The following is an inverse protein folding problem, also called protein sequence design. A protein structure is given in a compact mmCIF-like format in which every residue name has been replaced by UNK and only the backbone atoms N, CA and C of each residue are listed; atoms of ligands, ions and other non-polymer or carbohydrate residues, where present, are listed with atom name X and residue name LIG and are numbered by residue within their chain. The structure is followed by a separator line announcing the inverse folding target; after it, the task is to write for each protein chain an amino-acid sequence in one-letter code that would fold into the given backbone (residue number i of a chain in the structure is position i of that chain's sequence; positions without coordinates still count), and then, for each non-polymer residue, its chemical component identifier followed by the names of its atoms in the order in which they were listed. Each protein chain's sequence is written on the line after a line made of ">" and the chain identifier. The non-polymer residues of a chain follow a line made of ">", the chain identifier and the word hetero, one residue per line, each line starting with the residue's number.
data_IF_156443570393
#
_entry.id   IF_156443570393
#
_cell.length_a   1.000
_cell.length_b   1.000
_cell.length_c   1.000
_cell.angle_alpha   90.00
_cell.angle_beta   90.00
_cell.angle_gamma   90.00
#
_symmetry.space_group_name_H-M   'P 1'
#
loop_
_entity.id
_entity.type
_entity.pdbx_description
1 polymer ?
#
# COMPACT_ATOMS: atom_id res chain seq x y z
N UNK A 1 -2.26 -2.79 -11.27
CA UNK A 1 -2.14 -2.35 -9.99
C UNK A 1 -3.24 -1.42 -9.57
N UNK A 2 -3.73 -0.45 -9.81
CA UNK A 2 -5.02 0.02 -8.71
C UNK A 2 -6.15 -0.40 -9.10
N UNK A 3 -6.23 -1.42 -9.55
CA UNK A 3 -7.30 -2.39 -8.93
C UNK A 3 -7.53 -3.22 -8.23
N UNK A 4 -5.95 -3.81 -8.28
CA UNK A 4 -5.78 -4.90 -7.32
C UNK A 4 -5.65 -4.11 -5.45
N UNK A 5 -5.05 -2.85 -5.36
CA UNK A 5 -5.24 -1.85 -4.07
C UNK A 5 -6.68 -1.94 -4.12
N UNK A 6 -7.42 -1.15 -4.91
CA UNK A 6 -8.92 -1.12 -4.75
C UNK A 6 -9.59 -2.24 -3.97
N UNK A 7 -9.42 -3.44 -4.87
CA UNK A 7 -9.91 -5.19 -4.38
C UNK A 7 -9.37 -5.60 -2.82
N UNK A 8 -7.77 -5.12 -2.44
CA UNK A 8 -7.31 -5.55 -1.51
C UNK A 8 -7.81 -4.86 -0.38
N UNK A 9 -8.45 -3.74 -0.79
CA UNK A 9 -9.26 -2.55 0.41
C UNK A 9 -10.60 -2.72 0.53
N UNK A 10 -11.71 -3.64 -0.98
CA UNK A 10 -12.86 -4.33 -0.24
C UNK A 10 -12.73 -4.85 0.55
N UNK A 11 -11.37 -6.41 0.05
CA UNK A 11 -11.31 -7.60 0.81
C UNK A 11 -11.22 -7.19 2.74
N UNK A 12 -9.95 -6.15 3.14
CA UNK A 12 -10.12 -5.60 4.49
C UNK A 12 -11.47 -5.13 5.00
N UNK A 13 -12.08 -4.20 4.35
CA UNK A 13 -13.44 -3.98 4.47
C UNK A 13 -14.71 -5.34 5.03
N UNK A 14 -14.19 -6.17 3.97
CA UNK A 14 -15.12 -6.99 3.83
C UNK A 14 -14.55 -8.15 5.23
N UNK A 15 -13.77 -8.06 5.76
CA UNK A 15 -12.89 -8.88 6.55
C UNK A 15 -13.83 -7.77 7.87
N UNK A 16 -13.26 -6.79 7.80
CA UNK A 16 -14.44 -5.96 8.94
C UNK A 16 -15.69 -6.52 9.14
N UNK A 17 -16.31 -6.35 7.96
CA UNK A 17 -17.68 -6.60 8.68
C UNK A 17 -17.96 -7.85 9.05
N UNK A 18 -17.34 -9.01 8.51
CA UNK A 18 -17.32 -10.22 8.54
C UNK A 18 -16.68 -10.38 10.34
N UNK A 19 -15.73 -9.15 10.94
CA UNK A 19 -15.50 -9.73 12.12
C UNK A 19 -16.71 -9.36 12.97
N UNK A 20 -17.30 -8.20 13.05
CA UNK A 20 -18.72 -7.75 13.61
C UNK A 20 -19.83 -8.77 14.08
N UNK A 21 -20.12 -9.34 12.92
CA UNK A 21 -21.01 -10.75 12.80
C UNK A 21 -20.24 -11.99 13.98
N UNK A 22 -18.82 -12.24 13.49
CA UNK A 22 -17.79 -13.22 14.01
C UNK A 22 -17.36 -13.21 15.33
N UNK A 23 -17.30 -11.86 16.31
CA UNK A 23 -16.76 -11.29 17.37
C UNK A 23 -15.39 -11.92 17.43
N UNK A 24 -14.76 -12.04 16.37
CA UNK A 24 -13.34 -12.42 16.43
C UNK A 24 -12.45 -11.23 16.58
N UNK A 25 -11.04 -11.29 17.32
CA UNK A 25 -10.26 -10.29 17.01
C UNK A 25 -10.00 -9.62 15.35
N UNK A 26 -10.09 -8.58 15.55
CA UNK A 26 -9.48 -8.17 14.08
C UNK A 26 -8.17 -8.23 13.60
N UNK A 27 -7.25 -7.83 14.29
CA UNK A 27 -5.65 -7.95 13.76
C UNK A 27 -5.67 -9.27 13.59
N UNK A 28 -6.46 -10.76 14.10
CA UNK A 28 -5.88 -11.88 14.45
C UNK A 28 -6.51 -12.42 12.96
N UNK A 29 -7.60 -12.09 12.50
CA UNK A 29 -8.70 -12.37 11.46
C UNK A 29 -7.66 -11.77 9.93
N UNK A 30 -7.02 -10.74 10.33
CA UNK A 30 -6.24 -9.88 9.02
C UNK A 30 -5.08 -10.32 8.92
N UNK A 31 -4.45 -10.88 10.10
CA UNK A 31 -3.12 -11.45 10.18
C UNK A 31 -3.43 -13.06 9.83
N UNK A 32 -4.14 -13.77 10.25
CA UNK A 32 -4.46 -15.01 9.28
C UNK A 32 -4.53 -15.66 7.91
N UNK A 33 -5.80 -14.45 7.35
CA UNK A 33 -6.31 -14.07 6.16
C UNK A 33 -4.95 -13.60 5.13
N UNK A 34 -4.34 -12.54 5.94
CA UNK A 34 -2.83 -12.50 5.23
C UNK A 34 -1.81 -13.19 5.23
N UNK A 35 -1.50 -14.32 6.09
CA UNK A 35 -0.98 -15.47 5.89
C UNK A 35 -1.77 -16.38 5.15
N UNK A 36 -2.50 -16.23 4.74
CA UNK A 36 -3.09 -17.64 4.19
C UNK A 36 -2.92 -16.96 2.71
N UNK A 37 -3.38 -15.73 2.43
CA UNK A 37 -2.97 -15.22 1.11
C UNK A 37 -1.70 -15.25 0.25
N UNK A 38 -0.51 -15.79 2.07
CA UNK A 38 0.43 -16.08 1.15
C UNK A 38 1.00 -17.35 0.38
N UNK A 39 0.60 -18.16 1.77
CA UNK A 39 0.57 -20.11 1.61
C UNK A 39 -0.50 -20.35 0.40
N UNK A 40 -1.42 -19.63 -0.29
CA UNK A 40 -2.38 -20.49 -1.05
C UNK A 40 -1.91 -19.89 -2.30
N UNK A 41 -0.70 -18.88 -2.06
CA UNK A 41 -0.08 -18.17 -3.80
C UNK A 41 0.00 -19.02 -4.94
N UNK A 42 1.27 -20.27 -4.26
CA UNK A 42 1.90 -20.97 -5.27
C UNK A 42 0.34 -21.88 -5.84
N UNK A 43 -0.53 -22.38 -4.73
CA UNK A 43 -1.55 -23.25 -5.50
C UNK A 43 -2.11 -22.36 -6.24
N UNK A 44 -2.85 -21.11 -6.24
CA UNK A 44 -3.59 -20.53 -6.94
C UNK A 44 -2.57 -20.02 -8.41
N UNK A 45 -1.76 -19.57 -8.59
CA UNK A 45 -0.66 -19.70 -9.65
C UNK A 45 -0.60 -20.80 -10.89
N UNK A 46 -0.85 -22.24 -10.25
CA UNK A 46 -0.53 -23.55 -10.69
C UNK A 46 -2.13 -23.94 -10.88
N UNK A 47 -3.27 -23.47 -10.45
CA UNK A 47 -4.58 -23.95 -10.90
C UNK A 47 -5.02 -23.76 -12.18
N UNK A 48 -5.83 -24.29 -12.57
CA UNK A 48 -6.33 -24.24 -14.33
C UNK A 48 -7.50 -23.03 -13.67
N UNK A 49 -7.10 -21.99 -14.50
CA UNK A 49 -8.53 -21.09 -14.77
C UNK A 49 -9.25 -20.88 -15.63
N UNK A 50 -9.08 -22.17 -16.64
CA UNK A 50 -9.62 -21.85 -17.80
C UNK A 50 -11.25 -21.58 -18.13
N UNK A 51 -12.00 -22.42 -16.89
CA UNK A 51 -13.66 -22.30 -16.40
C UNK A 51 -13.84 -21.11 -16.18
N UNK A 52 -12.86 -20.25 -16.48
CA UNK A 52 -13.46 -18.57 -15.29
C UNK A 52 -13.08 -17.43 -17.11
N UNK A 53 -14.19 -16.36 -16.65
CA UNK A 53 -13.97 -15.39 -17.74
C UNK A 53 -12.69 -14.41 -17.84
N UNK A 54 -11.74 -14.68 -18.73
CA UNK A 54 -10.64 -14.07 -18.52
C UNK A 54 -10.23 -12.76 -17.90
N UNK A 55 -11.24 -12.14 -17.91
CA UNK A 55 -11.29 -10.45 -17.07
C UNK A 55 -11.13 -11.10 -15.28
N UNK A 56 -11.43 -12.65 -15.07
CA UNK A 56 -11.55 -12.47 -13.67
C UNK A 56 -10.50 -13.39 -13.33
N UNK A 57 -9.83 -14.38 -14.51
CA UNK A 57 -9.06 -15.15 -14.38
C UNK A 57 -7.21 -14.12 -14.38
N UNK A 58 -7.58 -13.30 -14.73
CA UNK A 58 -6.70 -12.12 -14.79
C UNK A 58 -5.99 -11.75 -13.32
N UNK A 59 -7.34 -11.86 -12.41
CA UNK A 59 -6.88 -11.51 -10.68
C UNK A 59 -6.28 -12.79 -10.12
N UNK A 60 -6.30 -13.96 -10.78
CA UNK A 60 -5.61 -15.18 -10.07
C UNK A 60 -4.30 -15.39 -9.94
N UNK A 61 -4.25 -16.04 -11.89
CA UNK A 61 -3.10 -16.00 -12.62
C UNK A 61 -2.80 -14.84 -13.50
N UNK A 62 -1.25 -14.17 -13.67
CA UNK A 62 -0.61 -12.95 -14.58
C UNK A 62 -1.04 -13.86 -15.97
N UNK A 63 -2.22 -13.54 -16.51
CA UNK A 63 -2.80 -13.96 -18.12
C UNK A 63 -3.76 -12.98 -18.17
N UNK A 64 -3.36 -12.40 -19.68
CA UNK A 64 -4.64 -11.68 -19.71
C UNK A 64 -4.44 -10.20 -19.46
N UNK A 65 -5.38 -9.62 -19.12
CA UNK A 65 -5.77 -7.66 -19.03
C UNK A 65 -5.38 -7.31 -17.71
N UNK A 66 -4.36 -8.19 -16.88
CA UNK A 66 -3.77 -7.36 -15.17
C UNK A 66 -2.32 -7.83 -15.08
N UNK A 67 -1.40 -7.09 -15.20
CA UNK A 67 -0.06 -7.83 -14.88
C UNK A 67 -0.23 -7.87 -13.44
N UNK A 68 -0.61 -7.37 -12.68
CA UNK A 68 -0.68 -7.92 -11.11
C UNK A 68 -2.17 -8.80 -11.07
N UNK A 69 -1.72 -10.00 -9.94
CA UNK A 69 -2.47 -10.61 -9.59
C UNK A 69 -3.04 -10.35 -8.18
N UNK A 70 -4.12 -10.73 -7.63
CA UNK A 70 -4.62 -10.76 -6.28
C UNK A 70 -4.12 -11.16 -5.01
N UNK A 71 -3.66 -12.07 -5.09
CA UNK A 71 -2.69 -12.90 -4.54
C UNK A 71 -0.93 -12.99 -5.04
N UNK A 72 -0.32 -12.45 -4.17
CA UNK A 72 0.12 -12.50 -2.95
C UNK A 72 -0.24 -11.04 -1.90
N UNK A 73 -0.72 -10.43 -3.42
CA UNK A 73 -0.23 -8.77 -3.10
C UNK A 73 -1.47 -8.30 -1.96
N UNK A 74 -2.45 -8.98 -1.63
CA UNK A 74 -4.10 -8.26 -0.59
C UNK A 74 -2.97 -8.95 0.36
N UNK A 75 -2.27 -10.10 0.83
CA UNK A 75 -2.03 -10.05 2.25
C UNK A 75 -0.89 -8.87 2.50
N UNK A 76 0.11 -8.83 2.03
CA UNK A 76 0.53 -7.03 2.02
C UNK A 76 -0.46 -5.57 2.70
N UNK A 77 -1.42 -6.06 2.07
CA UNK A 77 -2.80 -4.94 2.57
C UNK A 77 -3.21 -5.42 3.94
N UNK A 78 -3.63 -6.70 4.33
CA UNK A 78 -4.05 -7.11 5.07
C UNK A 78 -3.19 -6.79 6.44
N UNK A 79 -1.70 -7.05 6.29
CA UNK A 79 -0.42 -6.96 7.28
C UNK A 79 -0.97 -5.54 7.64
N UNK A 80 -0.43 -4.58 6.76
CA UNK A 80 -0.90 -3.21 6.67
C UNK A 80 -1.99 -2.61 7.89
N UNK A 81 -3.08 -3.58 7.50
CA UNK A 81 -4.49 -3.30 7.96
C UNK A 81 -4.30 -3.91 9.50
N UNK A 82 -3.38 -4.71 10.30
CA UNK A 82 -3.21 -5.30 11.21
C UNK A 82 -2.68 -4.36 12.29
N UNK A 83 -1.30 -3.88 11.28
CA UNK A 83 -0.95 -2.63 11.98
C UNK A 83 -1.86 -1.17 12.47
N UNK A 84 -2.23 -0.72 11.56
CA UNK A 84 -3.20 0.04 11.48
C UNK A 84 -4.28 -0.24 12.38
N UNK A 85 -5.34 -1.47 12.78
CA UNK A 85 -5.90 -1.47 14.05
C UNK A 85 -5.31 -1.78 15.14
N UNK A 86 -3.93 -1.86 15.12
CA UNK A 86 -3.50 -2.17 16.23
C UNK A 86 -2.83 -0.61 17.09
N UNK A 87 -2.27 0.19 16.16
CA UNK A 87 -2.44 1.76 16.08
C UNK A 87 -3.57 2.63 16.13
N UNK A 88 -4.62 2.32 15.96
CA UNK A 88 -5.92 3.09 16.11
C UNK A 88 -6.37 2.71 17.21
N UNK A 89 -6.44 1.43 17.98
CA UNK A 89 -6.73 0.70 19.56
C UNK A 89 -5.65 1.64 20.31
N UNK A 90 -5.08 2.00 20.67
CA UNK A 90 -3.61 2.43 21.56
C UNK A 90 -3.04 3.41 20.72
N UNK A 91 -3.68 5.08 20.74
CA UNK A 91 -2.99 5.85 19.81
C UNK A 91 -1.21 5.84 20.81
N UNK A 92 -1.51 6.11 21.90
CA UNK A 92 -0.35 6.19 22.86
C UNK A 92 0.78 5.25 22.62
N UNK A 93 0.69 4.04 21.87
CA UNK A 93 1.76 2.83 21.67
C UNK A 93 2.30 3.41 20.42
N UNK A 94 1.79 4.28 19.20
CA UNK A 94 2.62 5.28 18.49
C UNK A 94 3.49 6.36 19.24
N UNK A 95 3.64 6.84 20.17
CA UNK A 95 4.21 7.37 20.85
C UNK A 95 5.25 7.22 21.92
N UNK A 96 5.36 5.55 22.04
CA UNK A 96 6.18 4.94 22.70
C UNK A 96 7.68 4.37 21.80
N UNK A 97 8.44 4.54 22.61
CA UNK A 97 10.00 3.93 21.91
C UNK A 97 9.67 2.19 21.49
N UNK A 98 8.72 1.72 22.32
CA UNK A 98 8.87 0.01 22.16
C UNK A 98 8.53 -0.26 20.93
N UNK A 99 7.40 0.64 20.02
CA UNK A 99 6.49 0.27 18.82
C UNK A 99 7.81 0.24 18.05
N UNK A 100 8.21 1.06 17.15
CA UNK A 100 9.65 1.37 16.26
C UNK A 100 10.98 0.61 16.67
N UNK A 101 10.90 -0.11 17.82
CA UNK A 101 12.03 -1.06 18.12
C UNK A 101 11.77 -2.56 17.96
N UNK A 102 9.87 -2.97 18.11
CA UNK A 102 9.30 -4.07 17.21
C UNK A 102 9.22 -4.10 16.38
N UNK A 103 8.89 -3.26 15.45
CA UNK A 103 8.40 -3.40 14.03
C UNK A 103 9.94 -3.44 13.49
N UNK A 104 11.16 -2.78 14.03
CA UNK A 104 12.39 -3.52 13.76
C UNK A 104 12.97 -4.53 14.26
N UNK A 105 12.69 -4.86 15.20
CA UNK A 105 12.95 -6.87 15.88
C UNK A 105 12.25 -7.52 14.54
N UNK A 106 11.45 -7.59 14.92
CA UNK A 106 10.12 -8.29 14.04
C UNK A 106 10.61 -8.53 12.96
N UNK A 107 10.79 -7.46 12.40
CA UNK A 107 11.06 -7.09 10.57
C UNK A 107 12.76 -7.43 10.23
N UNK A 108 13.66 -7.64 11.29
CA UNK A 108 14.67 -7.63 11.05
C UNK A 108 14.79 -9.59 11.57
N UNK A 109 13.89 -10.14 11.98
CA UNK A 109 13.44 -11.52 12.63
C UNK A 109 12.71 -12.20 10.49
N UNK A 110 11.58 -11.53 10.40
CA UNK A 110 10.87 -11.62 9.35
C UNK A 110 12.24 -12.09 7.79
N UNK A 111 13.31 -10.47 7.88
CA UNK A 111 14.42 -10.46 6.47
C UNK A 111 15.17 -12.14 6.60
N UNK A 112 15.50 -12.60 8.18
CA UNK A 112 16.69 -13.50 7.92
C UNK A 112 15.92 -14.29 8.70
N UNK A 113 15.63 -14.77 9.03
CA UNK A 113 14.77 -15.84 9.78
C UNK A 113 13.44 -16.63 8.73
N UNK A 114 12.87 -16.13 8.15
CA UNK A 114 12.05 -16.17 7.74
C UNK A 114 11.81 -17.89 7.09
N UNK A 115 12.85 -17.87 5.96
CA UNK A 115 13.27 -18.94 4.95
C UNK A 115 13.33 -20.28 6.39
N UNK A 116 14.72 -19.95 7.17
CA UNK A 116 14.63 -20.97 8.03
C UNK A 116 13.75 -21.33 8.62
N UNK A 117 12.79 -20.66 8.93
CA UNK A 117 11.59 -21.16 10.05
C UNK A 117 10.81 -22.06 9.04
N UNK A 118 10.55 -22.01 7.74
CA UNK A 118 9.83 -22.63 6.82
C UNK A 118 10.43 -24.23 6.38
N UNK A 119 11.87 -24.41 7.05
CA UNK A 119 12.48 -25.67 6.34
C UNK A 119 12.28 -26.47 8.06
N UNK A 120 12.35 -25.52 9.25
CA UNK A 120 11.74 -25.89 10.53
C UNK A 120 10.34 -26.28 10.53
N UNK A 121 9.71 -25.57 9.82
CA UNK A 121 7.98 -25.92 9.66
C UNK A 121 8.08 -27.16 9.18
N UNK A 122 8.45 -27.33 7.92
CA UNK A 122 8.68 -28.73 6.98
C UNK A 122 9.25 -30.07 8.13
N UNK A 123 10.09 -29.99 8.41
CA UNK A 123 10.84 -30.98 9.47
C UNK A 123 9.98 -31.22 9.90
N UNK A 124 9.39 -30.51 11.27
CA UNK A 124 8.36 -30.66 12.12
C UNK A 124 6.68 -31.19 11.29
N UNK A 125 6.42 -30.65 10.44
CA UNK A 125 4.76 -30.82 9.81
C UNK A 125 4.83 -32.45 8.82
N UNK A 126 5.74 -32.58 8.02
CA UNK A 126 6.43 -33.28 7.07
C UNK A 126 5.54 -33.15 5.72
N UNK A 127 5.00 -31.15 6.01
CA UNK A 127 3.99 -30.51 4.61
C UNK A 127 5.03 -29.77 3.82
N UNK A 128 4.78 -30.83 2.52
CA UNK A 128 5.39 -30.63 0.99
C UNK A 128 5.30 -28.96 0.68
N UNK A 129 4.02 -28.89 0.97
CA UNK A 129 3.48 -27.26 0.69
C UNK A 129 5.09 -26.28 1.61
N UNK A 130 5.57 -26.42 2.40
CA UNK A 130 6.74 -25.56 3.03
C UNK A 130 7.95 -25.17 2.49
N UNK A 131 7.99 -26.27 1.65
CA UNK A 131 9.29 -26.62 0.78
C UNK A 131 8.83 -25.89 -0.71
N UNK A 132 8.01 -25.91 -1.16
CA UNK A 132 7.20 -25.42 -2.16
C UNK A 132 6.97 -24.16 -2.07
N UNK A 133 6.60 -23.91 -1.07
CA UNK A 133 6.18 -21.87 -0.50
C UNK A 133 7.86 -21.66 -0.70
N UNK A 134 8.88 -22.00 0.07
CA UNK A 134 10.26 -21.74 0.09
C UNK A 134 11.00 -20.73 -0.96
N UNK A 135 11.10 -22.50 -2.10
CA UNK A 135 11.35 -22.36 -3.55
C UNK A 135 10.63 -20.77 -4.56
N UNK A 136 9.16 -20.78 -4.45
CA UNK A 136 8.73 -19.64 -5.05
C UNK A 136 8.70 -18.61 -4.78
N UNK A 137 8.20 -18.19 -2.80
CA UNK A 137 8.13 -17.15 -2.89
C UNK A 137 8.77 -16.78 -1.23
N UNK A 138 9.52 -17.48 -1.06
CA UNK A 138 10.61 -16.94 -0.15
C UNK A 138 10.87 -15.16 0.53
N UNK A 139 10.98 -14.67 -1.06
CA UNK A 139 10.91 -13.35 -0.95
C UNK A 139 9.68 -12.90 -0.52
N UNK A 140 8.53 -13.19 -0.49
CA UNK A 140 7.29 -12.50 -0.10
C UNK A 140 7.57 -12.01 1.75
N UNK A 141 7.51 -13.05 2.40
CA UNK A 141 8.12 -13.17 3.97
C UNK A 141 9.46 -11.70 4.21
N UNK A 142 10.54 -11.87 3.09
CA UNK A 142 11.36 -11.43 3.56
C UNK A 142 11.17 -9.69 3.12
N UNK A 143 10.35 -9.25 1.99
CA UNK A 143 9.78 -8.14 1.89
C UNK A 143 8.89 -7.34 2.93
N UNK A 144 8.02 -8.61 3.46
CA UNK A 144 7.29 -7.93 4.66
C UNK A 144 8.14 -7.89 6.26
N UNK A 145 9.04 -8.22 6.27
CA UNK A 145 9.94 -7.60 6.93
C UNK A 145 10.85 -6.54 6.69
N UNK A 146 11.19 -6.15 5.79
CA UNK A 146 11.88 -5.23 5.13
C UNK A 146 10.59 -3.86 5.72
N UNK A 147 9.39 -4.06 4.78
CA UNK A 147 8.48 -3.19 5.08
C UNK A 147 8.65 -2.58 6.39
N UNK A 148 8.19 -3.90 7.36
CA UNK A 148 8.47 -3.53 8.89
C UNK A 148 9.54 -2.62 9.16
N UNK A 149 11.12 -3.11 8.96
CA UNK A 149 11.95 -2.78 9.20
C UNK A 149 12.18 -0.94 8.83
N UNK A 150 11.09 -0.71 7.64
CA UNK A 150 11.53 0.62 7.28
C UNK A 150 10.09 1.56 7.76
N UNK A 151 9.44 0.75 8.06
CA UNK A 151 8.10 1.43 9.06
C UNK A 151 8.96 1.91 10.39
N UNK A 152 9.68 0.82 10.77
CA UNK A 152 10.28 1.11 12.42
C UNK A 152 11.43 1.89 12.15
N UNK A 153 12.15 2.24 11.28
CA UNK A 153 13.28 3.27 10.98
C UNK A 153 12.35 4.81 10.99
N UNK A 154 11.14 4.79 10.30
CA UNK A 154 10.88 6.09 10.15
C UNK A 154 10.07 7.01 10.69
N UNK A 155 9.43 5.75 11.48
CA UNK A 155 9.10 5.95 13.41
C UNK A 155 10.00 6.75 13.97
N UNK A 156 11.61 6.10 13.98
CA UNK A 156 12.94 6.85 15.13
C UNK A 156 12.88 7.92 14.30
N UNK A 157 13.11 8.15 12.68
CA UNK A 157 13.62 9.74 12.25
C UNK A 157 12.65 10.28 12.94
N UNK A 158 11.08 10.34 12.61
CA UNK A 158 10.65 11.03 13.06
C UNK A 158 10.37 11.97 14.64
N UNK A 159 10.58 10.94 15.37
CA UNK A 159 10.92 11.16 16.60
C UNK A 159 11.95 12.20 17.66
N UNK A 160 13.01 11.44 16.50
CA UNK A 160 14.74 12.38 16.40
C UNK A 160 14.17 13.68 15.76
N UNK A 161 13.88 13.49 15.16
CA UNK A 161 13.73 14.73 14.28
C UNK A 161 12.27 15.68 14.15
N UNK A 162 12.04 16.11 15.80
CA UNK A 162 11.21 16.75 16.29
C UNK A 162 10.28 18.30 15.18
N UNK A 163 11.59 18.79 14.57
CA UNK A 163 11.20 20.24 13.36
C UNK A 163 10.48 19.22 12.32
N UNK A 164 10.70 18.96 11.93
CA UNK A 164 10.19 18.35 10.20
C UNK A 164 9.54 18.59 9.60
N UNK A 165 9.79 19.22 8.46
CA UNK A 165 8.61 20.32 7.48
C UNK A 165 7.38 19.21 7.07
N UNK A 166 6.09 19.61 7.84
CA UNK A 166 5.01 19.10 7.36
C UNK A 166 4.72 18.92 6.20
N UNK A 167 5.80 19.35 5.33
CA UNK A 167 5.57 18.66 3.68
C UNK A 167 5.73 16.88 3.73
N UNK A 168 7.01 16.60 4.52
CA UNK A 168 7.43 15.47 4.37
C UNK A 168 6.02 14.71 4.63
N UNK A 169 5.99 14.55 5.85
CA UNK A 169 4.65 12.75 6.04
C UNK A 169 3.70 13.01 5.06
N UNK A 170 3.40 14.67 4.64
CA UNK A 170 2.37 14.93 3.62
C UNK A 170 2.39 14.21 2.61
N UNK A 171 3.40 14.27 1.96
CA UNK A 171 3.79 13.51 0.40
C UNK A 171 3.20 12.10 0.71
N UNK A 172 3.73 11.51 2.19
CA UNK A 172 3.81 10.14 2.44
C UNK A 172 2.39 9.93 2.18
N UNK A 173 1.46 10.41 2.80
CA UNK A 173 0.15 10.36 2.68
C UNK A 173 -0.88 10.23 1.87
N UNK A 174 0.10 11.20 0.71
CA UNK A 174 -1.00 11.32 -0.67
C UNK A 174 -0.16 10.87 -1.51
N UNK A 175 0.18 9.38 -1.65
CA UNK A 175 1.17 8.07 -2.09
C UNK A 175 0.43 7.93 -3.30
N UNK A 176 -0.53 7.79 -2.92
CA UNK A 176 -2.02 7.19 -4.03
C UNK A 176 -2.22 8.57 -4.82
N UNK A 177 -2.56 9.47 -4.66
CA UNK A 177 -2.72 10.56 -5.67
C UNK A 177 -1.43 10.90 -6.54
N UNK A 178 -0.27 10.82 -5.82
CA UNK A 178 0.78 11.17 -6.62
C UNK A 178 1.34 9.69 -7.58
N UNK A 179 0.85 8.80 -7.56
CA UNK A 179 1.01 7.38 -8.10
C UNK A 179 0.06 7.70 -9.20
N UNK A 180 -1.27 8.21 -9.09
CA UNK A 180 -2.45 8.10 -9.87
C UNK A 180 -1.97 9.36 -10.79
N UNK A 181 -1.68 10.29 -10.35
CA UNK A 181 -1.18 11.77 -11.50
C UNK A 181 -0.08 11.70 -11.97
N UNK A 182 1.36 10.84 -11.57
CA UNK A 182 2.24 9.97 -12.11
C UNK A 182 2.00 8.97 -13.25
N UNK A 183 1.28 8.13 -13.12
CA UNK A 183 0.65 7.48 -14.15
C UNK A 183 0.45 8.48 -14.84
N UNK A 184 -0.65 8.73 -15.20
CA UNK A 184 -1.52 9.59 -16.38
C UNK A 184 -0.49 10.60 -17.21
N UNK A 185 0.78 11.71 -16.44
CA UNK A 185 1.56 12.16 -16.48
C UNK A 185 2.52 11.69 -17.65
N UNK A 186 2.90 10.78 -17.29
CA UNK A 186 4.57 9.58 -17.40
C UNK A 186 4.14 9.08 -18.54
N UNK A 187 2.91 8.17 -18.55
CA UNK A 187 2.44 7.32 -19.85
C UNK A 187 0.94 7.40 -20.50
N UNK A 188 0.22 8.80 -20.11
CA UNK A 188 -0.68 9.22 -20.66
C UNK A 188 -1.87 8.15 -21.24
N UNK A 189 -1.91 7.34 -19.86
CA UNK A 189 -2.85 6.72 -19.80
C UNK A 189 -4.32 7.04 -19.97
N UNK A 190 -4.59 8.69 -19.93
CA UNK A 190 -5.90 9.46 -19.53
C UNK A 190 -6.55 9.32 -21.20
N UNK A 191 -5.39 10.53 -21.76
CA UNK A 191 -5.36 11.47 -22.50
C UNK A 191 -4.79 11.36 -24.03
N UNK A 192 -3.46 9.95 -23.34
CA UNK A 192 -2.84 9.66 -24.78
C UNK A 192 -1.66 10.52 -24.89
N UNK A 193 -1.34 11.37 -24.20
CA UNK A 193 -0.30 12.55 -23.75
C UNK A 193 0.76 11.90 -22.98
N UNK A 194 1.17 11.16 -22.91
CA UNK A 194 2.19 10.85 -22.01
C UNK A 194 3.84 11.36 -21.68
N UNK A 195 4.58 12.00 -21.20
CA UNK A 195 6.09 12.18 -21.08
C UNK A 195 6.91 11.11 -22.52
N UNK A 196 6.51 10.09 -21.90
CA UNK A 196 7.20 8.51 -22.42
C UNK A 196 6.98 8.70 -24.09
N UNK A 197 6.46 9.44 -24.43
CA UNK A 197 6.29 9.82 -25.84
C UNK A 197 6.75 10.76 -26.75
N UNK A 198 7.72 11.83 -25.83
CA UNK A 198 8.72 12.71 -25.96
C UNK A 198 9.92 11.96 -26.07
N UNK A 199 10.14 10.80 -26.30
CA UNK A 199 11.72 10.27 -26.47
C UNK A 199 11.45 8.75 -25.42
N UNK A 200 10.71 8.67 -24.90
CA UNK A 200 11.10 7.51 -23.87
C UNK A 200 12.09 6.20 -24.26
N UNK A 201 13.03 6.08 -23.32
CA UNK A 201 13.93 5.08 -23.89
C UNK A 201 15.04 5.44 -24.79
N UNK A 202 14.71 6.81 -25.28
CA UNK A 202 16.01 7.41 -26.16
C UNK A 202 16.66 8.75 -25.55
N UNK A 203 16.44 8.85 -24.83
CA UNK A 203 17.13 10.25 -24.04
C UNK A 203 18.54 9.63 -23.10
N UNK A 204 19.79 10.72 -23.49
CA UNK A 204 20.45 10.63 -23.13
C UNK A 204 20.45 10.13 -21.32
N UNK A 205 21.03 9.59 -20.56
CA UNK A 205 20.83 9.54 -18.94
C UNK A 205 21.22 11.13 -18.13
N UNK A 206 21.60 12.37 -18.78
CA UNK A 206 21.85 13.37 -18.46
C UNK A 206 20.54 13.95 -18.37
N UNK A 207 19.64 13.81 -19.59
CA UNK A 207 18.45 14.72 -20.09
C UNK A 207 17.53 13.63 -19.15
N UNK A 208 17.97 12.63 -19.18
CA UNK A 208 16.70 11.79 -18.77
C UNK A 208 16.94 12.10 -16.91
N UNK A 209 18.39 12.66 -16.03
CA UNK A 209 18.11 12.79 -14.82
C UNK A 209 17.76 13.65 -14.26
N UNK A 210 17.81 15.11 -15.02
CA UNK A 210 17.44 15.94 -15.01
C UNK A 210 16.01 16.24 -15.34
N UNK A 211 14.98 15.53 -16.48
CA UNK A 211 13.93 15.22 -16.31
C UNK A 211 13.22 14.48 -14.81
N UNK A 212 14.02 13.57 -14.63
CA UNK A 212 13.81 12.99 -13.20
C UNK A 212 13.56 13.96 -11.91
N UNK A 213 14.66 15.09 -12.31
CA UNK A 213 14.67 15.68 -11.23
C UNK A 213 13.57 16.92 -11.22
N UNK A 214 13.25 17.59 -12.34
CA UNK A 214 11.91 18.02 -12.66
C UNK A 214 11.05 17.53 -12.30
N UNK A 215 10.60 16.23 -12.84
CA UNK A 215 9.53 15.46 -12.63
C UNK A 215 9.20 14.96 -10.97
N UNK A 216 9.79 15.11 -10.12
CA UNK A 216 10.27 14.79 -8.38
C UNK A 216 9.92 16.10 -8.01
N UNK A 217 10.39 17.47 -8.53
CA UNK A 217 9.88 18.94 -7.96
C UNK A 217 8.67 19.26 -8.35
N UNK A 218 7.84 18.46 -9.42
CA UNK A 218 6.82 18.85 -10.33
C UNK A 218 5.83 18.48 -8.94
N UNK A 219 6.13 17.31 -8.11
CA UNK A 219 5.12 16.62 -7.58
C UNK A 219 5.01 17.24 -6.32
N UNK A 220 6.60 17.80 -5.61
CA UNK A 220 6.51 18.02 -4.60
C UNK A 220 5.66 19.40 -4.49
N UNK A 221 5.35 20.25 -5.69
CA UNK A 221 4.85 21.31 -5.87
C UNK A 221 3.75 21.11 -5.43
N UNK A 222 3.24 20.02 -6.50
CA UNK A 222 1.51 19.57 -6.39
C UNK A 222 1.02 19.56 -5.33
N UNK A 223 1.90 18.25 -3.95
CA UNK A 223 1.22 17.87 -3.03
C UNK A 223 1.56 19.00 -2.04
N UNK A 224 1.86 20.41 -2.30
CA UNK A 224 2.34 21.39 -1.53
C UNK A 224 1.03 22.32 -1.21
N UNK A 225 0.38 22.19 -2.85
CA UNK A 225 -0.86 23.12 -3.56
C UNK A 225 -2.17 22.32 -3.13
N UNK A 226 -2.00 20.44 -3.09
CA UNK A 226 -2.44 19.72 -3.52
C UNK A 226 -4.34 20.18 -2.70
N UNK A 227 -4.51 20.77 -1.29
CA UNK A 227 -5.66 21.44 -1.36
C UNK A 227 -6.75 22.18 -2.06
N UNK A 228 -5.83 23.40 -2.46
CA UNK A 228 -6.01 24.50 -3.43
C UNK A 228 -6.66 23.62 -4.43
N UNK A 229 -6.09 22.75 -4.89
CA UNK A 229 -6.70 21.96 -6.17
C UNK A 229 -7.75 20.70 -6.26
N UNK A 230 -7.83 20.55 -4.90
CA UNK A 230 -8.69 19.57 -4.97
C UNK A 230 -10.06 21.01 -4.68
N UNK A 231 -9.83 21.70 -3.70
CA UNK A 231 -11.18 22.62 -3.73
C UNK A 231 -11.58 23.57 -4.63
N UNK A 232 -10.52 24.04 -5.87
CA UNK A 232 -10.98 24.69 -6.88
C UNK A 232 -11.44 23.29 -7.58
N UNK A 233 -11.37 22.91 -7.80
CA UNK A 233 -11.56 21.64 -8.75
C UNK A 233 -13.36 21.16 -7.97
N UNK A 234 -13.39 20.89 -7.07
CA UNK A 234 -14.74 20.19 -5.88
C UNK A 234 -15.66 21.74 -6.22
N UNK A 235 -15.22 23.21 -6.72
CA UNK A 235 -16.24 24.00 -6.63
C UNK A 235 -17.04 24.21 -8.10
N UNK A 236 -15.85 23.56 -8.93
CA UNK A 236 -16.65 23.42 -10.66
C UNK A 236 -17.31 21.90 -10.77
N UNK A 237 -16.91 21.34 -9.66
CA UNK A 237 -17.98 20.03 -10.41
C UNK A 237 -19.24 20.21 -9.42
N UNK A 238 -20.35 20.64 -9.95
CA UNK A 238 -22.05 20.94 -9.53
C UNK A 238 -23.00 19.63 -9.70
N UNK A 239 -22.81 18.60 -9.32
CA UNK A 239 -23.52 17.43 -8.73
C UNK A 239 -23.39 16.03 -9.34
N UNK A 240 -23.83 15.00 -8.86
CA UNK A 240 -24.32 14.78 -7.34
C UNK A 240 -23.59 13.68 -6.92
N UNK A 241 -22.13 13.73 -6.36
CA UNK A 241 -21.12 13.16 -5.83
C UNK A 241 -21.13 13.63 -4.41
N UNK A 242 -22.34 14.06 -3.91
CA UNK A 242 -22.21 15.11 -2.79
C UNK A 242 -21.89 14.23 -1.68
N UNK A 243 -22.18 13.59 -1.55
CA UNK A 243 -21.80 12.89 0.00
C UNK A 243 -20.66 12.86 0.56
N UNK A 244 -19.71 12.19 -0.99
CA UNK A 244 -18.13 12.46 -0.18
C UNK A 244 -17.63 13.94 -0.06
N UNK A 245 -18.29 14.60 -0.85
CA UNK A 245 -17.45 16.18 -1.18
C UNK A 245 -18.73 16.87 0.08
N UNK A 246 -19.39 16.83 0.34
CA UNK A 246 -19.96 17.27 1.65
C UNK A 246 -18.90 16.81 2.66
N UNK A 247 -19.18 15.81 3.28
CA UNK A 247 -17.84 15.20 4.30
C UNK A 247 -16.43 16.37 4.14
N UNK A 248 -15.69 16.21 3.01
CA UNK A 248 -14.75 16.58 3.12
C UNK A 248 -14.67 18.25 2.83
N UNK A 249 -15.80 19.15 2.40
CA UNK A 249 -15.57 20.25 3.06
C UNK A 249 -16.50 20.59 3.90
N UNK A 250 -16.81 20.16 4.28
CA UNK A 250 -16.84 19.90 5.77
C UNK A 250 -15.51 20.07 7.36
N UNK A 251 -15.04 18.89 6.40
CA UNK A 251 -13.46 18.74 7.48
C UNK A 251 -12.34 19.98 7.48
N UNK A 252 -12.49 20.24 5.52
CA UNK A 252 -11.91 21.44 5.60
C UNK A 252 -12.68 22.78 6.15
N UNK A 253 -13.33 22.88 6.07
CA UNK A 253 -13.40 24.22 7.54
C UNK A 253 -13.60 23.77 8.38
N UNK A 254 -13.25 22.38 9.36
CA UNK A 254 -13.02 22.72 10.57
C UNK A 254 -11.70 22.70 10.42
N UNK A 255 -10.99 22.67 9.95
CA UNK A 255 -9.27 22.61 9.31
C UNK A 255 -8.86 24.09 9.28
N UNK A 256 -9.77 24.81 8.18
CA UNK A 256 -9.27 26.71 8.51
C UNK A 256 -10.11 27.31 8.99
N UNK A 257 -11.08 26.92 10.48
CA UNK A 257 -11.70 27.27 11.59
C UNK A 257 -10.38 27.06 12.59
N UNK A 258 -10.13 25.73 12.68
CA UNK A 258 -8.63 25.54 13.69
C UNK A 258 -7.28 26.53 13.47
N UNK A 259 -6.79 26.88 12.69
CA UNK A 259 -5.73 27.19 12.21
C UNK A 259 -6.10 29.59 12.30
N UNK A 260 -7.41 29.47 12.38
CA UNK A 260 -7.67 30.89 13.11
C UNK A 260 -7.72 30.89 14.61
N UNK A 261 -7.63 30.19 15.29
CA UNK A 261 -8.42 29.93 16.81
C UNK A 261 -6.94 29.72 17.48
N UNK A 262 -5.59 29.33 17.00
CA UNK A 262 -4.32 29.03 17.06
C UNK A 262 -3.73 30.32 16.56
#
# INVERSE_FOLDING_TARGET
>A
MLHIIGLSLLVLIGLNILQQELKLSLPWLLGIAGFLAFYFEPAIGHADWSAMPGFLASYMVNEGFSTFTLFPWVGYALFGGVGGVLLARNNQVSHTWWLPLTMLSVGLLFHYFSIETLIDLYRITGMEGFIAWRIVNSHLLIRLGDVWVVIGLIMLITRFWKNMPALIPRIGTETLTIYSVHYVVLWGTWFGLGISRLGGKTWDPWMSGIGALLFVVAFIFMIKHIDIIRYTWASKVTQPLSIYYRFYRKKLRLLFLYERSS
#
